data_IF_897513635265
#
_entry.id   IF_897513635265
#
_cell.length_a   1.000
_cell.length_b   1.000
_cell.length_c   1.000
_cell.angle_alpha   90.00
_cell.angle_beta   90.00
_cell.angle_gamma   90.00
#
_symmetry.space_group_name_H-M   'P 1'
#
loop_
_entity.id
_entity.type
_entity.pdbx_description
1 polymer ?
#
# COMPACT_ATOMS: atom_id res chain seq x y z
N UNK A 1 42.85 -18.66 -5.12
CA UNK A 1 43.98 -19.77 -5.43
C UNK A 1 45.14 -19.47 -4.88
N UNK A 2 45.61 -19.72 -3.54
CA UNK A 2 46.72 -19.08 -2.79
C UNK A 2 48.04 -20.00 -4.00
N UNK A 3 49.41 -19.18 -4.20
CA UNK A 3 50.53 -19.60 -4.50
C UNK A 3 51.40 -21.04 -4.40
N UNK A 4 51.30 -22.18 -4.35
CA UNK A 4 51.60 -22.97 -4.44
C UNK A 4 53.54 -22.93 -3.49
N UNK A 5 53.86 -22.97 -2.80
CA UNK A 5 55.45 -22.70 -1.99
C UNK A 5 55.82 -21.63 -1.36
N UNK A 6 54.78 -20.76 -1.21
CA UNK A 6 55.06 -19.03 -0.79
C UNK A 6 56.52 -18.43 -0.23
N UNK A 7 57.23 -19.74 0.28
CA UNK A 7 58.22 -19.58 1.49
C UNK A 7 60.33 -20.37 0.49
N UNK A 8 60.85 -19.71 0.09
CA UNK A 8 62.24 -20.55 -0.11
C UNK A 8 62.42 -21.15 1.02
N UNK A 9 62.26 -22.86 0.70
CA UNK A 9 63.08 -23.54 1.57
C UNK A 9 64.57 -23.95 1.63
N UNK A 10 64.90 -23.26 1.01
CA UNK A 10 66.59 -22.65 0.79
C UNK A 10 67.17 -21.43 -0.10
N UNK A 11 68.17 -20.68 0.31
CA UNK A 11 68.91 -19.48 -0.05
C UNK A 11 70.07 -20.27 -1.21
N UNK A 12 70.50 -19.80 -2.56
CA UNK A 12 71.42 -20.29 -2.85
C UNK A 12 72.59 -18.88 -3.34
N UNK A 13 73.67 -18.84 -2.62
CA UNK A 13 74.60 -18.18 -2.50
C UNK A 13 75.79 -18.62 -3.42
N UNK A 14 76.94 -17.90 -3.33
CA UNK A 14 78.26 -18.02 -3.82
C UNK A 14 79.14 -19.37 -3.07
N UNK A 15 78.54 -19.66 -1.90
CA UNK A 15 79.08 -21.13 -1.73
C UNK A 15 78.33 -22.33 -1.57
N UNK A 16 77.16 -21.91 -2.42
CA UNK A 16 76.70 -23.19 -3.20
C UNK A 16 77.22 -24.08 -4.24
N UNK A 17 77.28 -25.00 -4.78
CA UNK A 17 77.87 -25.95 -5.59
C UNK A 17 77.36 -25.13 -6.69
N UNK A 18 77.95 -24.67 -7.86
CA UNK A 18 77.90 -24.18 -9.26
C UNK A 18 77.50 -22.55 -9.22
N UNK A 19 77.71 -22.18 -8.06
CA UNK A 19 77.65 -20.55 -7.99
C UNK A 19 76.29 -20.18 -8.30
N UNK A 20 74.91 -20.58 -7.33
CA UNK A 20 73.62 -20.88 -7.54
C UNK A 20 73.38 -19.24 -7.26
N UNK A 21 73.74 -18.01 -6.95
CA UNK A 21 73.08 -16.88 -7.36
C UNK A 21 72.38 -16.25 -8.46
N UNK A 22 72.58 -16.79 -9.52
CA UNK A 22 71.71 -16.50 -10.55
C UNK A 22 70.04 -17.20 -10.47
N UNK A 23 70.43 -18.44 -9.74
CA UNK A 23 68.88 -18.87 -9.24
C UNK A 23 68.33 -18.49 -8.21
N UNK A 24 68.70 -18.10 -7.09
CA UNK A 24 68.28 -17.33 -6.05
C UNK A 24 67.19 -15.50 -6.62
N UNK A 25 68.16 -15.68 -7.55
CA UNK A 25 67.86 -14.24 -8.13
C UNK A 25 66.36 -14.40 -9.35
N UNK A 26 66.68 -15.45 -10.07
CA UNK A 26 65.43 -15.68 -10.74
C UNK A 26 64.39 -16.31 -10.19
N UNK A 27 64.11 -17.28 -9.49
CA UNK A 27 63.12 -17.59 -8.32
C UNK A 27 62.71 -16.55 -7.67
N UNK A 28 63.53 -15.25 -6.62
CA UNK A 28 62.90 -14.34 -6.25
C UNK A 28 61.94 -13.74 -7.68
N UNK A 29 62.32 -13.33 -8.86
CA UNK A 29 61.91 -12.43 -10.23
C UNK A 29 60.21 -13.11 -10.16
N UNK A 30 60.61 -14.46 -10.27
CA UNK A 30 59.68 -15.54 -10.68
C UNK A 30 58.12 -15.65 -9.67
N UNK A 31 58.64 -15.21 -8.25
CA UNK A 31 57.95 -15.66 -7.24
C UNK A 31 57.42 -14.05 -6.97
N UNK A 32 57.71 -12.84 -7.52
CA UNK A 32 57.22 -11.95 -7.72
C UNK A 32 56.22 -11.29 -8.94
N UNK A 33 57.04 -12.19 -9.87
CA UNK A 33 55.86 -12.04 -10.83
C UNK A 33 54.64 -12.76 -10.81
N UNK A 34 54.36 -14.13 -9.75
CA UNK A 34 53.74 -14.77 -9.55
C UNK A 34 52.35 -13.98 -8.89
N UNK A 35 52.93 -13.29 -7.69
CA UNK A 35 52.35 -12.80 -6.53
C UNK A 35 52.00 -11.92 -7.57
N UNK A 36 52.49 -10.57 -8.69
CA UNK A 36 51.73 -9.64 -9.44
C UNK A 36 50.43 -9.83 -10.16
N UNK A 37 50.80 -11.49 -10.65
CA UNK A 37 49.35 -11.62 -11.46
C UNK A 37 48.34 -12.33 -10.63
N UNK A 38 48.36 -12.61 -9.64
CA UNK A 38 47.53 -13.42 -8.39
C UNK A 38 47.38 -11.73 -7.58
N UNK A 39 47.82 -10.57 -7.92
CA UNK A 39 46.59 -9.72 -7.23
C UNK A 39 46.60 -9.10 -7.90
N UNK A 40 46.79 -9.10 -9.72
CA UNK A 40 45.82 -8.63 -10.53
C UNK A 40 44.88 -9.36 -10.52
N UNK A 41 44.54 -10.24 -10.88
CA UNK A 41 43.42 -11.33 -11.23
C UNK A 41 42.47 -10.77 -9.81
N UNK A 42 43.55 -10.96 -8.61
CA UNK A 42 42.15 -10.64 -7.58
C UNK A 42 41.38 -9.42 -7.67
N UNK A 43 42.33 -8.36 -8.28
CA UNK A 43 41.76 -6.97 -8.24
C UNK A 43 40.41 -7.41 -9.36
N UNK A 44 40.72 -7.87 -10.27
CA UNK A 44 39.48 -7.97 -11.67
C UNK A 44 38.80 -8.92 -11.23
N UNK A 45 38.89 -9.74 -10.69
CA UNK A 45 37.87 -10.78 -9.97
C UNK A 45 36.76 -9.65 -9.22
N UNK A 46 37.32 -8.93 -8.16
CA UNK A 46 36.72 -7.94 -6.93
C UNK A 46 35.69 -6.86 -8.07
N UNK A 47 36.58 -6.43 -9.38
CA UNK A 47 35.92 -5.58 -10.32
C UNK A 47 35.21 -5.62 -11.23
N UNK A 48 34.63 -7.13 -11.48
CA UNK A 48 34.18 -7.86 -12.07
C UNK A 48 33.09 -8.29 -11.22
N UNK A 49 32.77 -8.44 -9.94
CA UNK A 49 31.70 -9.01 -9.43
C UNK A 49 30.95 -7.03 -8.89
N UNK A 50 31.56 -6.23 -9.37
CA UNK A 50 31.98 -4.86 -8.76
C UNK A 50 30.47 -4.57 -9.99
N UNK A 51 31.19 -4.61 -11.13
CA UNK A 51 30.20 -4.42 -12.26
C UNK A 51 28.66 -5.27 -12.11
N UNK A 52 29.12 -6.70 -12.02
CA UNK A 52 28.39 -7.67 -12.16
C UNK A 52 26.90 -6.68 -11.05
N UNK A 53 26.79 -6.59 -9.33
CA UNK A 53 26.30 -6.10 -9.38
C UNK A 53 25.73 -4.49 -9.63
N UNK A 54 26.74 -4.06 -10.38
CA UNK A 54 26.00 -2.80 -10.72
C UNK A 54 25.10 -2.64 -12.37
N UNK A 55 25.58 -4.01 -12.73
CA UNK A 55 24.38 -4.35 -13.74
C UNK A 55 23.26 -4.53 -13.20
N UNK A 56 23.03 -5.25 -12.68
CA UNK A 56 22.00 -6.29 -12.08
C UNK A 56 21.20 -5.08 -10.87
N UNK A 57 21.96 -4.18 -10.71
CA UNK A 57 20.98 -2.85 -10.09
C UNK A 57 21.10 -2.10 -10.82
N UNK A 58 21.25 -2.10 -12.16
CA UNK A 58 20.16 -1.28 -13.44
C UNK A 58 19.46 -2.09 -14.19
N UNK A 59 19.79 -3.21 -14.31
CA UNK A 59 18.51 -4.15 -15.31
C UNK A 59 17.68 -4.11 -13.81
N UNK A 60 17.10 -3.94 -12.83
CA UNK A 60 16.19 -3.95 -11.69
C UNK A 60 15.69 -2.76 -11.93
N UNK A 61 16.77 -1.58 -12.06
CA UNK A 61 15.63 -0.64 -12.33
C UNK A 61 14.80 -0.31 -13.69
N UNK A 62 15.26 -1.15 -14.68
CA UNK A 62 15.16 -1.04 -16.07
C UNK A 62 13.63 -1.44 -16.54
N UNK A 63 12.40 -1.65 -15.26
CA UNK A 63 11.05 -1.55 -15.77
C UNK A 63 11.08 -0.15 -15.98
N UNK A 64 9.89 -0.05 -17.29
CA UNK A 64 9.58 1.45 -17.57
C UNK A 64 8.20 1.77 -16.36
N UNK A 65 7.61 0.91 -15.83
CA UNK A 65 6.04 0.77 -15.08
C UNK A 65 7.03 1.14 -13.48
N UNK A 66 6.87 2.22 -12.76
CA UNK A 66 6.87 2.95 -11.82
C UNK A 66 7.10 2.03 -10.62
N UNK A 67 7.54 2.30 -9.85
CA UNK A 67 7.58 1.37 -8.23
C UNK A 67 6.14 1.59 -7.70
N UNK A 68 6.09 0.44 -7.82
CA UNK A 68 4.20 0.54 -7.01
C UNK A 68 3.08 0.41 -8.05
N UNK A 69 3.29 0.85 -9.39
CA UNK A 69 2.32 0.96 -10.31
C UNK A 69 1.62 -1.07 -10.81
N UNK A 70 0.52 -0.98 -10.39
CA UNK A 70 -0.11 -2.24 -10.53
C UNK A 70 -0.05 -2.18 -12.12
N UNK A 71 -0.68 -3.55 -12.71
CA UNK A 71 -0.83 -3.97 -13.83
C UNK A 71 -1.47 -5.23 -14.08
N UNK A 72 -2.19 -5.35 -15.12
CA UNK A 72 -3.01 -6.37 -15.48
C UNK A 72 -1.52 -7.70 -16.08
N UNK A 73 -1.96 -8.66 -15.57
CA UNK A 73 -0.81 -9.89 -16.09
C UNK A 73 -1.53 -11.48 -15.44
N UNK A 74 -1.94 -11.78 -16.56
CA UNK A 74 -2.79 -12.87 -16.65
C UNK A 74 -2.06 -14.66 -16.03
N UNK A 75 -0.55 -14.74 -17.15
CA UNK A 75 0.24 -15.43 -16.90
C UNK A 75 1.12 -16.21 -15.73
N UNK A 76 1.48 -16.99 -15.33
CA UNK A 76 1.67 -17.76 -14.23
C UNK A 76 3.07 -17.26 -13.82
N UNK A 77 3.75 -17.17 -14.47
CA UNK A 77 4.81 -16.83 -14.76
C UNK A 77 5.44 -15.07 -14.30
N UNK A 78 5.45 -14.71 -13.00
CA UNK A 78 5.35 -13.51 -13.00
C UNK A 78 6.47 -13.33 -12.83
N UNK A 79 7.07 -11.70 -13.59
CA UNK A 79 8.17 -11.37 -14.20
C UNK A 79 9.19 -10.75 -12.41
N UNK A 80 10.16 -10.86 -12.65
CA UNK A 80 11.02 -10.32 -11.33
C UNK A 80 11.24 -9.20 -11.38
N UNK A 81 10.84 -8.49 -10.01
CA UNK A 81 10.54 -7.43 -9.46
C UNK A 81 8.91 -6.95 -9.25
N UNK A 82 7.98 -7.72 -10.06
CA UNK A 82 7.05 -7.87 -9.41
C UNK A 82 6.17 -8.92 -8.13
N UNK A 83 4.89 -8.76 -7.67
CA UNK A 83 4.19 -9.91 -6.51
C UNK A 83 2.97 -9.46 -6.85
N UNK A 84 2.23 -10.68 -7.27
CA UNK A 84 0.40 -10.37 -7.40
C UNK A 84 -0.07 -9.57 -6.13
N UNK A 85 -0.79 -9.00 -6.80
CA UNK A 85 -1.65 -8.00 -5.65
C UNK A 85 -3.06 -8.75 -5.25
N UNK A 86 -2.93 -9.52 -4.42
CA UNK A 86 -4.03 -10.80 -3.46
C UNK A 86 -3.73 -10.28 -1.97
N UNK A 87 -3.33 -9.53 -1.57
CA UNK A 87 -3.29 -9.29 0.18
C UNK A 87 -2.03 -10.08 0.19
N UNK A 88 -0.90 -10.61 -0.26
CA UNK A 88 -0.15 -10.94 0.89
C UNK A 88 0.65 -10.42 1.83
N UNK A 89 1.16 -10.73 2.34
CA UNK A 89 2.27 -10.38 3.27
C UNK A 89 3.74 -10.47 2.81
N UNK A 90 4.67 -9.38 2.32
CA UNK A 90 5.80 -9.61 1.79
C UNK A 90 6.73 -8.48 3.00
N UNK A 91 8.55 -8.72 2.63
CA UNK A 91 9.38 -8.57 3.93
C UNK A 91 9.60 -7.17 3.22
N UNK A 92 9.62 -6.05 4.70
CA UNK A 92 10.33 -4.98 4.57
C UNK A 92 12.02 -4.64 3.88
N UNK A 93 12.66 -5.98 4.44
CA UNK A 93 13.96 -5.75 4.28
C UNK A 93 14.17 -6.32 2.68
N UNK A 94 13.56 -7.32 2.03
CA UNK A 94 13.26 -7.81 0.96
C UNK A 94 13.05 -6.02 -0.02
N UNK A 95 11.95 -5.22 0.53
CA UNK A 95 11.52 -4.41 -0.50
C UNK A 95 11.43 -3.55 -0.02
N UNK A 96 12.76 -2.13 0.41
CA UNK A 96 13.23 -1.44 1.12
C UNK A 96 12.54 -0.35 0.83
N UNK A 97 12.95 0.18 -0.68
CA UNK A 97 13.08 1.04 -1.54
C UNK A 97 10.78 1.22 -1.57
N UNK A 98 10.19 0.41 -1.51
CA UNK A 98 8.97 0.39 -1.52
C UNK A 98 8.18 0.41 -0.21
N UNK A 99 8.90 -0.42 0.86
CA UNK A 99 8.26 0.27 1.90
C UNK A 99 8.89 2.13 1.85
N UNK A 100 9.40 2.10 1.80
CA UNK A 100 10.39 3.57 1.83
C UNK A 100 9.39 4.68 1.19
N UNK A 101 8.64 4.59 -0.04
CA UNK A 101 7.39 4.84 -0.27
C UNK A 101 6.26 5.24 0.50
N UNK A 102 6.05 3.90 1.07
CA UNK A 102 4.84 3.47 1.65
C UNK A 102 4.27 4.27 3.13
N UNK A 103 5.60 4.25 3.92
CA UNK A 103 5.57 4.39 5.35
C UNK A 103 5.83 6.15 5.97
N UNK A 104 5.26 6.46 6.98
CA UNK A 104 5.98 7.78 7.71
C UNK A 104 5.71 7.48 8.99
N UNK A 105 6.61 8.34 9.55
CA UNK A 105 7.16 8.16 11.33
C UNK A 105 6.15 9.28 11.87
N UNK A 106 5.48 9.28 12.73
CA UNK A 106 4.83 9.98 13.35
C UNK A 106 5.75 10.41 14.66
N UNK A 107 5.95 11.41 15.31
CA UNK A 107 6.69 11.55 16.34
C UNK A 107 6.07 12.60 17.56
N UNK A 108 4.68 12.65 17.10
CA UNK A 108 4.00 13.61 18.35
C UNK A 108 2.91 13.77 17.93
N UNK A 109 1.67 13.59 18.95
CA UNK A 109 0.19 13.94 18.60
C UNK A 109 0.06 15.26 20.01
N UNK A 110 -0.68 16.22 19.12
CA UNK A 110 -0.88 17.29 20.03
C UNK A 110 -2.48 17.47 20.32
N UNK A 111 -2.71 17.57 21.06
CA UNK A 111 -4.15 17.12 21.38
C UNK A 111 -4.74 18.68 21.63
N UNK A 112 -4.28 19.88 21.96
CA UNK A 112 -5.01 20.80 21.89
C UNK A 112 -4.97 21.68 20.32
N UNK A 113 -4.50 21.30 19.51
CA UNK A 113 -4.41 21.61 17.78
C UNK A 113 -5.52 20.65 17.30
N UNK A 114 -5.25 19.47 17.65
CA UNK A 114 -5.26 17.99 16.81
C UNK A 114 -4.80 18.15 15.90
N UNK A 115 -3.52 18.17 15.90
CA UNK A 115 -2.42 18.10 15.00
C UNK A 115 -1.48 16.95 15.81
N UNK A 116 -0.86 16.04 13.94
CA UNK A 116 -0.05 14.98 14.59
C UNK A 116 1.23 15.44 13.90
N UNK A 117 2.44 15.42 14.24
CA UNK A 117 3.56 15.57 13.86
C UNK A 117 4.71 14.83 13.25
N UNK A 118 4.43 14.61 11.57
CA UNK A 118 5.61 13.71 11.13
C UNK A 118 5.82 15.05 10.01
N UNK A 119 7.74 14.85 10.59
CA UNK A 119 8.86 15.78 9.78
C UNK A 119 8.33 15.44 8.05
N UNK A 120 8.47 15.92 7.23
CA UNK A 120 8.99 16.15 5.62
C UNK A 120 7.91 14.84 5.30
N UNK A 121 6.61 14.69 5.75
CA UNK A 121 5.26 14.08 5.17
C UNK A 121 5.20 13.93 3.99
N UNK A 122 5.15 15.32 3.08
CA UNK A 122 4.89 15.19 1.82
C UNK A 122 3.70 14.62 1.54
N UNK A 123 2.61 14.78 2.53
CA UNK A 123 1.23 14.25 2.48
C UNK A 123 0.28 15.43 1.88
N UNK A 124 -1.03 15.26 1.02
CA UNK A 124 -1.78 16.24 0.46
C UNK A 124 -3.06 16.28 1.08
N UNK A 125 -3.74 17.26 1.29
CA UNK A 125 -4.97 17.57 1.76
C UNK A 125 -6.23 16.67 0.93
N UNK A 126 -7.12 16.07 1.58
CA UNK A 126 -7.77 14.83 1.01
C UNK A 126 -7.18 13.56 1.03
N UNK A 127 -5.94 13.34 0.92
CA UNK A 127 -5.06 11.85 1.31
C UNK A 127 -6.13 10.95 2.22
N UNK A 128 -5.54 9.81 1.62
CA UNK A 128 -6.19 9.01 2.50
C UNK A 128 -4.84 8.25 3.62
N UNK A 129 -4.93 8.02 4.98
CA UNK A 129 -4.15 7.66 5.28
C UNK A 129 -4.60 6.20 6.43
N UNK A 130 -3.82 5.38 7.07
CA UNK A 130 -4.02 4.52 7.93
C UNK A 130 -3.12 4.51 9.19
N UNK A 131 -3.15 4.21 10.35
CA UNK A 131 -1.91 3.82 11.59
C UNK A 131 -2.16 3.06 11.83
N UNK A 132 -1.10 2.51 12.38
CA UNK A 132 -0.30 1.03 13.26
C UNK A 132 -0.93 1.04 14.57
N UNK A 133 -1.75 1.99 15.09
CA UNK A 133 -1.97 1.61 16.32
C UNK A 133 -3.43 2.35 16.71
N UNK A 134 -4.30 2.20 17.86
CA UNK A 134 -5.09 2.62 18.49
C UNK A 134 -4.86 3.12 19.87
N UNK A 135 -5.40 4.81 20.14
CA UNK A 135 -5.68 5.81 20.96
C UNK A 135 -5.49 7.61 20.23
N UNK A 136 -5.44 7.68 21.69
CA UNK A 136 -5.65 9.37 21.40
C UNK A 136 -6.85 9.65 20.43
N UNK A 137 -7.67 8.83 20.14
CA UNK A 137 -8.97 9.54 19.44
C UNK A 137 -8.52 8.55 17.65
N UNK A 138 -7.69 8.02 17.59
CA UNK A 138 -7.07 6.91 16.69
C UNK A 138 -7.26 5.77 16.65
N UNK A 139 -8.12 5.25 16.02
CA UNK A 139 -8.10 3.47 16.14
C UNK A 139 -6.84 3.23 14.50
N UNK A 140 -6.70 1.97 14.89
CA UNK A 140 -5.75 1.19 14.16
C UNK A 140 -6.55 0.17 12.62
N UNK A 141 -6.20 0.38 11.86
CA UNK A 141 -6.45 0.06 10.48
C UNK A 141 -7.66 1.05 9.77
N UNK A 142 -8.16 2.14 10.54
CA UNK A 142 -9.32 3.05 9.97
C UNK A 142 -8.69 3.92 8.87
N UNK A 143 -9.45 4.52 8.04
CA UNK A 143 -9.27 5.28 7.02
C UNK A 143 -9.34 6.83 7.75
N UNK A 144 -8.72 7.80 7.36
CA UNK A 144 -8.70 8.91 8.02
C UNK A 144 -8.22 9.72 6.59
N UNK A 145 -8.79 10.52 6.26
CA UNK A 145 -8.10 11.58 5.41
C UNK A 145 -7.57 12.75 6.58
N UNK A 146 -6.54 13.04 5.61
CA UNK A 146 -5.58 14.50 5.96
C UNK A 146 -5.83 15.85 5.18
N UNK A 147 -6.09 16.53 6.55
CA UNK A 147 -6.88 17.99 6.32
C UNK A 147 -5.99 18.90 7.04
N UNK A 148 -5.43 19.76 6.40
CA UNK A 148 -4.60 21.19 6.97
C UNK A 148 -3.04 20.41 7.39
N UNK A 149 -2.08 20.24 6.32
CA UNK A 149 -0.92 19.59 6.37
C UNK A 149 -0.26 21.12 6.51
N UNK A 150 0.35 20.75 6.61
CA UNK A 150 1.76 21.49 6.37
C UNK A 150 3.09 20.89 5.84
N UNK A 151 4.33 21.51 6.00
CA UNK A 151 5.34 20.41 5.96
C UNK A 151 5.79 19.28 6.48
N UNK A 152 5.29 19.70 7.68
CA UNK A 152 5.66 19.22 9.25
C UNK A 152 4.61 18.40 10.08
N UNK A 153 3.42 18.84 9.66
CA UNK A 153 2.50 18.46 10.75
C UNK A 153 1.22 18.50 10.00
N UNK A 154 0.09 17.67 10.43
CA UNK A 154 -1.14 18.22 9.38
C UNK A 154 -2.46 17.60 10.78
N UNK A 155 -3.52 17.48 9.95
CA UNK A 155 -4.75 17.19 10.86
C UNK A 155 -5.48 15.88 10.51
N UNK A 156 -6.23 15.42 10.49
CA UNK A 156 -6.75 13.98 10.56
C UNK A 156 -8.45 14.29 10.57
N UNK A 157 -9.45 13.60 9.08
CA UNK A 157 -10.90 13.53 9.42
C UNK A 157 -11.22 12.40 9.14
N UNK A 158 -12.61 11.76 9.40
CA UNK A 158 -13.32 11.01 8.80
C UNK A 158 -13.94 10.57 7.81
N UNK A 159 -14.57 12.02 7.32
CA UNK A 159 -14.90 12.20 6.15
C UNK A 159 -13.91 13.14 5.47
N UNK A 160 -14.29 13.13 3.60
CA UNK A 160 -13.26 14.20 2.70
C UNK A 160 -13.47 16.01 3.39
N UNK A 161 -12.87 16.22 3.51
CA UNK A 161 -13.19 17.86 3.74
C UNK A 161 -13.78 18.13 5.27
N UNK A 162 -13.66 16.93 5.96
CA UNK A 162 -14.77 17.18 7.46
C UNK A 162 -13.69 17.65 8.97
N UNK A 163 -14.38 17.59 9.66
CA UNK A 163 -13.10 18.39 10.57
C UNK A 163 -12.80 17.91 11.50
N UNK A 164 -10.94 18.38 12.22
CA UNK A 164 -10.38 17.46 12.43
C UNK A 164 -11.05 16.31 14.07
N UNK A 165 -10.07 15.77 14.03
CA UNK A 165 -10.88 14.11 15.21
C UNK A 165 -10.04 15.11 16.14
N UNK A 166 -10.96 14.66 17.36
CA UNK A 166 -10.56 15.24 18.63
C UNK A 166 -9.43 14.28 19.33
N UNK A 167 -8.41 14.72 19.49
CA UNK A 167 -7.06 13.41 20.46
C UNK A 167 -7.82 13.74 21.76
N UNK A 168 -7.52 12.69 22.43
CA UNK A 168 -7.63 13.00 23.53
C UNK A 168 -6.33 12.84 24.46
N UNK A 169 -5.80 13.09 25.94
CA UNK A 169 -4.90 13.13 26.97
C UNK A 169 -4.62 11.55 27.30
N UNK A 170 -6.22 10.73 27.45
CA UNK A 170 -5.80 9.21 27.71
C UNK A 170 -5.20 8.27 26.90
N UNK A 171 -3.99 7.33 27.56
CA UNK A 171 -3.51 6.83 26.90
C UNK A 171 -4.65 5.63 26.38
N UNK A 172 -4.60 4.74 25.21
CA UNK A 172 -5.21 3.54 25.31
C UNK A 172 -5.62 2.23 26.01
N UNK A 173 -6.54 2.09 26.33
CA UNK A 173 -7.31 1.62 27.42
C UNK A 173 -6.51 0.42 27.58
N UNK A 174 -6.13 -0.35 28.46
CA UNK A 174 -5.68 -1.86 28.36
C UNK A 174 -7.02 -2.21 29.31
N UNK A 175 -6.80 -3.30 28.91
CA UNK A 175 -8.18 -4.70 29.32
C UNK A 175 -9.04 -4.37 31.19
N UNK A 176 -10.03 -4.19 31.10
CA UNK A 176 -10.97 -3.97 32.67
C UNK A 176 -10.16 -4.88 33.73
N UNK A 177 -9.65 -4.28 34.69
CA UNK A 177 -8.92 -5.50 35.93
C UNK A 177 -7.66 -4.87 36.63
N UNK A 178 -7.15 -4.07 36.21
CA UNK A 178 -5.66 -4.02 36.39
C UNK A 178 -5.69 -2.40 37.02
N UNK A 179 -5.29 -2.22 38.18
CA UNK A 179 -5.33 -1.21 39.53
C UNK A 179 -3.86 -1.28 39.33
N UNK A 180 -3.33 0.09 38.84
CA UNK A 180 -1.81 0.88 38.79
C UNK A 180 -2.51 2.66 39.27
N UNK A 181 -1.82 2.31 40.88
CA UNK A 181 -1.82 3.62 41.59
C UNK A 181 -1.10 4.85 40.38
N UNK A 182 -1.73 6.19 40.92
CA UNK A 182 -1.57 7.32 39.97
C UNK A 182 -0.09 7.84 40.12
N UNK A 183 0.53 6.82 39.32
CA UNK A 183 2.58 7.13 39.31
C UNK A 183 2.96 6.05 38.93
N UNK A 184 3.38 5.58 37.41
CA UNK A 184 4.37 5.38 36.54
C UNK A 184 5.14 6.71 35.98
N UNK A 185 5.49 7.18 37.44
CA UNK A 185 6.37 7.88 36.36
C UNK A 185 7.75 7.23 35.75
N UNK A 186 7.83 7.00 34.29
CA UNK A 186 8.52 6.37 33.90
C UNK A 186 10.04 7.50 34.56
N UNK A 187 11.07 7.22 34.20
CA UNK A 187 12.24 8.26 34.75
C UNK A 187 12.78 8.46 33.21
N UNK A 188 12.25 9.90 32.72
CA UNK A 188 12.73 10.73 31.44
C UNK A 188 11.38 11.75 31.13
N UNK A 189 9.99 11.69 31.10
CA UNK A 189 9.00 12.09 30.57
C UNK A 189 8.76 13.37 31.07
N UNK A 190 9.46 14.14 30.78
CA UNK A 190 8.66 15.48 30.90
C UNK A 190 7.48 15.90 30.71
N UNK A 191 6.47 15.96 31.03
CA UNK A 191 4.97 15.96 30.55
C UNK A 191 5.42 17.64 29.64
N UNK A 192 5.37 17.79 28.75
CA UNK A 192 5.79 19.55 28.14
C UNK A 192 4.36 19.85 28.93
N UNK A 193 4.92 21.45 28.95
CA UNK A 193 3.48 22.07 29.53
C UNK A 193 2.19 21.71 28.95
N UNK A 194 0.73 22.17 29.55
CA UNK A 194 -0.13 22.01 29.17
C UNK A 194 -0.61 22.21 28.38
N UNK A 195 -0.50 22.06 26.67
CA UNK A 195 -0.83 22.19 25.52
C UNK A 195 0.83 21.69 24.62
N UNK A 196 1.79 21.28 25.41
CA UNK A 196 2.48 20.29 24.68
C UNK A 196 2.55 19.49 23.69
N UNK A 197 3.32 18.74 22.57
CA UNK A 197 2.93 17.02 22.26
C UNK A 197 3.69 16.36 23.16
N UNK A 198 2.13 15.01 22.47
CA UNK A 198 2.74 14.32 23.53
C UNK A 198 3.93 13.10 22.48
N UNK A 199 4.98 12.95 22.70
CA UNK A 199 5.96 12.41 21.96
C UNK A 199 6.04 10.70 21.77
N UNK A 200 5.55 10.73 20.48
CA UNK A 200 5.67 8.94 19.98
C UNK A 200 6.22 8.61 19.18
N UNK A 201 6.63 7.31 19.10
CA UNK A 201 7.21 6.40 17.99
C UNK A 201 6.21 5.76 17.24
N UNK A 202 5.57 6.01 15.92
CA UNK A 202 4.71 4.83 15.68
C UNK A 202 5.03 5.48 13.97
N UNK A 203 4.14 4.09 12.95
CA UNK A 203 4.12 4.60 12.00
C UNK A 203 2.61 4.87 11.17
N UNK A 204 2.02 5.13 10.16
CA UNK A 204 1.63 5.38 9.26
C UNK A 204 1.62 4.93 7.59
N UNK A 205 0.98 4.80 7.47
CA UNK A 205 0.62 4.46 5.66
C UNK A 205 -0.32 5.76 5.15
N UNK A 206 0.29 6.21 3.78
CA UNK A 206 0.11 6.86 3.22
C UNK A 206 -0.46 6.46 1.74
N UNK A 207 -0.74 5.18 1.84
CA UNK A 207 -1.24 4.43 0.44
C UNK A 207 -1.92 3.17 1.42
N UNK A 208 -3.48 3.53 1.54
CA UNK A 208 -4.30 2.91 2.33
C UNK A 208 -4.66 1.16 1.51
N UNK A 209 -4.69 1.05 0.50
CA UNK A 209 -4.65 -0.01 0.18
C UNK A 209 -3.56 -1.17 0.94
N UNK A 210 -2.55 -0.79 1.00
CA UNK A 210 -1.13 -1.20 1.38
C UNK A 210 -1.32 -1.81 3.08
N UNK A 211 -1.26 -3.01 3.71
CA UNK A 211 -1.16 -3.25 5.31
C UNK A 211 -0.10 -3.36 5.81
N UNK A 212 0.19 -3.07 7.09
CA UNK A 212 1.32 -3.43 8.46
C UNK A 212 1.99 -4.28 8.49
N UNK A 213 1.44 -5.64 7.66
CA UNK A 213 1.71 -7.06 7.98
C UNK A 213 1.01 -7.33 9.44
N UNK A 214 2.81 -7.81 10.37
CA UNK A 214 3.29 -8.05 11.75
C UNK A 214 3.14 -6.64 12.35
N UNK A 215 3.23 -5.54 11.60
CA UNK A 215 3.75 -4.09 12.73
C UNK A 215 5.40 -3.85 12.97
N UNK A 216 5.90 -4.69 11.96
CA UNK A 216 7.63 -4.28 12.24
C UNK A 216 8.72 -4.72 11.40
N UNK A 217 8.53 -6.46 10.88
CA UNK A 217 9.31 -6.57 9.81
C UNK A 217 8.46 -6.58 8.26
N UNK A 218 7.18 -6.73 8.16
CA UNK A 218 6.64 -6.94 6.97
C UNK A 218 4.94 -6.13 6.69
N UNK A 219 4.73 -6.13 5.36
CA UNK A 219 4.23 -5.13 5.11
C UNK A 219 3.19 -5.75 4.11
N UNK A 220 1.80 -5.57 4.15
CA UNK A 220 0.88 -6.18 3.02
C UNK A 220 0.57 -5.70 1.42
N UNK A 221 0.41 -6.13 0.67
CA UNK A 221 0.74 -5.77 -0.48
C UNK A 221 -1.06 -5.60 -1.21
N UNK A 222 -1.73 -4.50 -1.82
CA UNK A 222 -2.68 -4.25 -2.20
C UNK A 222 -3.82 -5.95 -2.46
N UNK A 223 -5.22 -6.07 -2.21
CA UNK A 223 -5.96 -6.83 -3.09
C UNK A 223 -6.44 -6.38 -4.41
N UNK A 224 -6.65 -6.68 -5.39
CA UNK A 224 -7.06 -6.52 -6.67
C UNK A 224 -8.16 -7.56 -6.71
N UNK A 225 -8.26 -8.34 -6.15
CA UNK A 225 -9.19 -9.72 -6.64
C UNK A 225 -10.63 -9.38 -6.58
N UNK A 226 -12.02 -9.69 -7.35
CA UNK A 226 -13.04 -8.95 -7.39
C UNK A 226 -13.56 -7.56 -7.23
N UNK A 227 -12.52 -6.79 -7.75
CA UNK A 227 -13.05 -5.26 -7.61
C UNK A 227 -12.39 -4.80 -9.05
N UNK A 228 -12.98 -3.64 -9.47
CA UNK A 228 -13.04 -2.75 -10.74
C UNK A 228 -12.18 -1.58 -10.15
N UNK A 229 -11.08 -1.54 -11.24
CA UNK A 229 -10.72 -0.18 -10.96
C UNK A 229 -11.00 1.13 -10.95
N UNK A 230 -11.36 2.23 -10.01
CA UNK A 230 -12.14 3.90 -10.82
C UNK A 230 -11.18 4.70 -10.51
N UNK A 231 -11.10 5.65 -11.36
CA UNK A 231 -10.13 7.04 -11.55
C UNK A 231 -10.89 7.62 -10.65
N UNK A 232 -9.39 7.89 -9.47
CA UNK A 232 -9.50 8.85 -8.47
C UNK A 232 -10.29 9.97 -8.38
N UNK A 233 -10.70 10.65 -7.65
CA UNK A 233 -11.08 12.53 -7.79
C UNK A 233 -12.51 12.66 -8.24
N UNK A 234 -12.91 13.80 -8.44
CA UNK A 234 -14.17 14.33 -9.28
C UNK A 234 -13.56 14.48 -10.56
N UNK A 235 -14.51 14.16 -11.81
CA UNK A 235 -14.50 13.88 -12.82
C UNK A 235 -14.67 15.16 -13.03
N UNK A 236 -13.81 15.94 -14.05
CA UNK A 236 -13.99 17.43 -14.42
C UNK A 236 -15.12 17.71 -14.89
N UNK A 237 -15.84 17.07 -16.07
CA UNK A 237 -16.86 17.49 -17.25
C UNK A 237 -18.17 16.90 -16.93
N UNK A 238 -17.80 15.02 -16.86
CA UNK A 238 -18.87 14.08 -17.08
C UNK A 238 -20.17 13.87 -15.61
N UNK A 239 -20.79 14.21 -15.90
CA UNK A 239 -21.87 14.39 -15.15
C UNK A 239 -22.43 12.97 -14.98
N UNK A 240 -22.89 12.54 -14.12
CA UNK A 240 -24.12 11.26 -13.70
C UNK A 240 -25.12 11.59 -13.56
N UNK A 241 -25.65 10.44 -13.72
CA UNK A 241 -27.64 10.41 -14.38
C UNK A 241 -28.20 11.66 -13.00
N UNK A 242 -28.15 11.66 -11.83
CA UNK A 242 -28.14 11.97 -11.15
C UNK A 242 -27.94 14.12 -11.10
N UNK A 243 -27.24 14.47 -11.96
CA UNK A 243 -26.43 15.36 -11.60
C UNK A 243 -25.10 15.40 -10.74
N UNK A 244 -24.46 16.64 -11.18
CA UNK A 244 -22.93 16.73 -10.59
C UNK A 244 -22.19 15.52 -11.23
N UNK A 245 -20.81 15.69 -11.27
CA UNK A 245 -19.24 14.63 -11.47
C UNK A 245 -19.32 13.34 -11.18
N UNK A 246 -18.79 12.37 -11.77
CA UNK A 246 -18.47 11.05 -11.51
C UNK A 246 -17.56 11.19 -10.33
N UNK A 247 -17.35 10.80 -9.38
CA UNK A 247 -16.47 10.91 -8.11
C UNK A 247 -15.84 9.67 -8.01
N UNK A 248 -14.48 9.43 -7.84
CA UNK A 248 -13.74 7.93 -7.63
C UNK A 248 -13.81 8.01 -6.02
N UNK A 249 -13.90 8.91 -5.39
CA UNK A 249 -12.83 9.44 -3.83
C UNK A 249 -11.51 9.73 -3.72
N UNK A 250 -10.70 9.04 -2.96
CA UNK A 250 -9.21 9.67 -2.76
C UNK A 250 -8.49 8.04 -3.74
N UNK A 251 -7.30 8.57 -3.87
CA UNK A 251 -6.59 7.21 -3.74
C UNK A 251 -6.99 6.37 -3.14
N UNK A 252 -6.88 4.87 -3.35
CA UNK A 252 -7.11 3.77 -2.65
C UNK A 252 -8.34 4.22 -2.08
N UNK A 253 -9.24 4.39 -2.08
CA UNK A 253 -10.60 4.52 -1.53
C UNK A 253 -11.37 2.93 -2.31
N UNK A 254 -12.02 2.03 -1.76
CA UNK A 254 -12.62 1.22 -2.21
C UNK A 254 -14.38 0.95 -1.77
N UNK A 255 -14.90 1.61 -3.05
CA UNK A 255 -16.18 1.63 -2.63
C UNK A 255 -17.52 -0.03 -2.81
N UNK A 256 -18.22 0.52 -2.49
CA UNK A 256 -19.16 -0.84 -2.57
C UNK A 256 -19.90 -1.02 -3.98
N UNK A 257 -20.43 -1.85 -4.07
CA UNK A 257 -21.87 -2.02 -5.05
C UNK A 257 -23.11 -1.04 -5.35
N UNK A 258 -23.21 -0.49 -5.96
CA UNK A 258 -24.49 0.17 -5.88
C UNK A 258 -25.68 0.46 -6.86
N UNK A 259 -26.83 0.28 -6.23
CA UNK A 259 -27.61 0.49 -7.81
C UNK A 259 -28.58 1.74 -7.54
N UNK A 260 -29.13 2.28 -8.67
CA UNK A 260 -29.58 4.06 -8.89
C UNK A 260 -30.87 3.47 -8.26
N UNK A 261 -31.94 4.43 -7.25
CA UNK A 261 -32.74 4.16 -6.20
C UNK A 261 -34.11 4.47 -7.80
N UNK A 262 -34.45 3.85 -7.42
CA UNK A 262 -35.56 3.18 -8.27
C UNK A 262 -37.07 3.02 -7.83
N UNK A 263 -38.21 2.49 -8.56
CA UNK A 263 -39.54 2.09 -8.14
C UNK A 263 -40.06 2.18 -9.30
N UNK A 264 -41.34 0.78 -9.09
CA UNK A 264 -42.16 0.31 -9.81
C UNK A 264 -43.55 0.93 -9.47
N UNK A 265 -44.76 1.12 -10.06
CA UNK A 265 -46.10 0.99 -9.68
C UNK A 265 -46.60 0.22 -10.16
N UNK A 266 -48.10 -0.28 -10.22
CA UNK A 266 -48.93 -1.20 -10.96
C UNK A 266 -49.31 0.25 -11.80
N UNK A 267 -49.27 -0.75 -13.19
CA UNK A 267 -50.27 -0.05 -14.02
C UNK A 267 -51.53 0.74 -13.14
N UNK A 268 -52.36 2.07 -13.35
CA UNK A 268 -53.37 1.98 -12.73
C UNK A 268 -54.75 1.36 -12.68
N UNK A 269 -54.49 0.57 -10.91
CA UNK A 269 -55.33 -0.20 -10.44
C UNK A 269 -56.35 -0.22 -10.48
N UNK A 270 -57.36 0.97 -11.47
CA UNK A 270 -58.71 0.77 -11.73
C UNK A 270 -58.97 0.70 -12.85
N UNK A 271 -58.02 0.80 -13.90
CA UNK A 271 -58.47 -0.22 -15.49
C UNK A 271 -59.32 0.79 -15.94
N UNK A 272 -59.69 2.00 -15.36
CA UNK A 272 -60.80 3.19 -15.98
C UNK A 272 -60.18 3.62 -16.66
N UNK A 273 -60.42 3.85 -17.75
CA UNK A 273 -60.70 4.81 -18.61
C UNK A 273 -60.14 6.47 -18.61
N UNK A 274 -59.73 7.67 -18.81
CA UNK A 274 -59.72 8.95 -18.59
C UNK A 274 -61.34 9.50 -19.45
N UNK A 275 -62.12 9.73 -18.97
CA UNK A 275 -63.54 9.80 -19.58
C UNK A 275 -64.28 9.77 -19.59
N UNK A 276 -64.65 7.93 -18.42
CA UNK A 276 -65.87 6.88 -18.45
C UNK A 276 -66.57 7.27 -17.82
N UNK A 277 -67.64 7.39 -18.48
CA UNK A 277 -69.19 8.17 -17.88
C UNK A 277 -69.64 6.90 -16.44
N UNK A 278 -69.78 7.19 -15.33
CA UNK A 278 -70.46 6.02 -14.76
C UNK A 278 -72.00 5.72 -14.80
N UNK A 279 -72.68 4.72 -14.91
CA UNK A 279 -73.78 4.07 -14.85
C UNK A 279 -74.50 5.17 -13.42
N UNK A 280 -75.41 5.35 -13.19
CA UNK A 280 -76.09 5.73 -12.22
C UNK A 280 -76.76 4.56 -11.16
N UNK A 281 -75.80 4.16 -10.93
CA UNK A 281 -75.63 2.91 -9.51
C UNK A 281 -74.57 2.93 -8.47
N UNK A 282 -74.99 1.69 -7.41
CA UNK A 282 -73.86 1.45 -6.53
C UNK A 282 -72.77 1.44 -6.95
N UNK A 283 -71.57 2.11 -6.74
CA UNK A 283 -70.28 1.56 -7.21
C UNK A 283 -69.70 0.64 -6.39
N UNK A 284 -69.31 -0.44 -6.04
CA UNK A 284 -68.90 -1.38 -5.48
C UNK A 284 -66.82 -1.28 -5.31
N UNK A 285 -66.41 -1.14 -4.67
CA UNK A 285 -64.77 -0.32 -4.89
C UNK A 285 -64.49 -1.97 -4.22
N UNK A 286 -64.15 -3.16 -5.23
CA UNK A 286 -63.55 -4.00 -4.94
C UNK A 286 -61.98 -3.83 -5.07
N UNK A 287 -60.91 -3.85 -3.56
CA UNK A 287 -59.84 -3.38 -3.88
C UNK A 287 -59.18 -4.38 -4.71
N UNK A 288 -58.36 -4.49 -5.84
CA UNK A 288 -57.71 -5.37 -6.20
C UNK A 288 -56.44 -4.79 -6.18
N UNK A 289 -56.03 -6.34 -5.38
CA UNK A 289 -54.04 -6.00 -4.82
C UNK A 289 -53.44 -6.63 -5.95
N UNK A 290 -53.19 -5.26 -7.05
CA UNK A 290 -52.14 -5.46 -7.48
C UNK A 290 -50.93 -5.39 -7.30
N UNK A 291 -49.94 -6.20 -7.47
CA UNK A 291 -48.61 -6.39 -7.11
C UNK A 291 -47.33 -6.08 -7.96
N UNK A 292 -46.28 -5.89 -7.46
CA UNK A 292 -45.24 -6.06 -8.32
C UNK A 292 -44.51 -7.12 -7.98
N UNK A 293 -44.32 -7.52 -9.36
CA UNK A 293 -43.70 -9.17 -9.19
C UNK A 293 -42.19 -8.93 -8.86
N UNK A 294 -41.80 -10.18 -9.04
CA UNK A 294 -40.08 -10.42 -9.50
C UNK A 294 -39.86 -10.49 -10.79
N UNK A 295 -38.78 -9.92 -11.14
CA UNK A 295 -38.51 -9.88 -12.99
C UNK A 295 -38.87 -10.78 -13.80
N UNK A 296 -39.47 -10.12 -14.52
CA UNK A 296 -39.54 -12.12 -15.77
C UNK A 296 -39.29 -11.47 -16.96
N UNK A 297 -39.33 -12.76 -17.63
CA UNK A 297 -38.47 -12.68 -19.63
C UNK A 297 -39.92 -11.56 -20.29
N UNK A 298 -39.46 -10.67 -21.04
CA UNK A 298 -40.86 -10.41 -21.93
C UNK A 298 -40.53 -10.63 -23.22
N UNK A 299 -40.21 -11.54 -23.49
CA UNK A 299 -39.76 -12.30 -24.66
C UNK A 299 -38.92 -12.31 -25.66
N UNK A 300 -37.93 -10.61 -25.48
CA UNK A 300 -37.43 -9.71 -26.32
C UNK A 300 -36.27 -10.05 -25.76
N UNK A 301 -35.99 -9.85 -24.87
CA UNK A 301 -34.79 -9.45 -24.14
C UNK A 301 -34.04 -10.28 -22.94
N UNK A 302 -34.40 -11.32 -23.47
CA UNK A 302 -33.45 -12.62 -23.02
C UNK A 302 -34.33 -12.62 -21.30
N UNK A 303 -34.27 -14.12 -21.13
CA UNK A 303 -34.32 -14.70 -19.30
C UNK A 303 -33.39 -13.00 -18.40
N UNK A 304 -34.06 -12.39 -17.05
CA UNK A 304 -33.05 -11.65 -16.46
C UNK A 304 -32.47 -12.30 -15.14
N UNK A 305 -31.59 -11.66 -15.55
CA UNK A 305 -29.93 -12.41 -14.62
C UNK A 305 -30.20 -12.10 -13.32
N UNK A 306 -30.40 -12.21 -12.22
CA UNK A 306 -30.27 -12.00 -10.80
C UNK A 306 -29.13 -12.73 -10.03
N UNK A 307 -28.59 -11.82 -8.95
CA UNK A 307 -27.68 -12.43 -8.18
C UNK A 307 -27.57 -11.59 -6.43
N UNK A 308 -26.41 -12.11 -5.73
CA UNK A 308 -26.07 -10.85 -4.60
C UNK A 308 -25.51 -10.02 -4.95
N UNK A 309 -25.22 -9.71 -6.14
CA UNK A 309 -23.77 -8.76 -6.39
C UNK A 309 -24.64 -7.74 -7.80
N UNK A 310 -24.65 -6.38 -7.61
CA UNK A 310 -24.81 -5.54 -8.93
C UNK A 310 -23.71 -5.63 -9.35
N UNK A 311 -23.50 -6.18 -10.46
CA UNK A 311 -22.32 -6.57 -11.40
C UNK A 311 -22.68 -6.07 -13.05
N UNK A 312 -22.14 -5.66 -13.70
CA UNK A 312 -21.85 -5.60 -15.08
C UNK A 312 -20.91 -6.97 -15.47
N UNK A 313 -21.26 -7.29 -16.78
CA UNK A 313 -21.03 -8.30 -17.86
C UNK A 313 -18.95 -7.89 -17.79
N UNK A 314 -18.05 -8.89 -17.18
CA UNK A 314 -16.60 -8.91 -17.01
C UNK A 314 -15.96 -9.76 -17.52
N UNK A 315 -15.09 -9.51 -17.21
CA UNK A 315 -13.80 -10.92 -17.46
C UNK A 315 -13.06 -11.08 -15.60
N UNK A 316 -12.46 -11.86 -15.38
CA UNK A 316 -11.25 -12.13 -14.13
C UNK A 316 -9.90 -11.75 -15.10
N UNK A 317 -9.36 -10.74 -14.47
CA UNK A 317 -7.87 -10.84 -14.56
C UNK A 317 -7.48 -10.79 -13.21
N UNK A 318 -5.56 -11.26 -13.62
CA UNK A 318 -4.68 -10.95 -12.31
C UNK A 318 -3.75 -9.47 -12.48
N UNK A 319 -4.08 -8.85 -11.08
CA UNK A 319 -3.04 -8.07 -11.03
C UNK A 319 -1.84 -8.22 -10.45
N UNK A 320 -0.71 -7.34 -11.15
CA UNK A 320 0.26 -7.78 -10.41
C UNK A 320 0.86 -6.62 -10.14
N UNK A 321 1.93 -6.13 -8.60
CA UNK A 321 2.46 -4.84 -8.53
C UNK A 321 3.65 -4.77 -8.47
N UNK A 322 4.54 -3.38 -9.41
CA UNK A 322 5.89 -3.42 -9.21
C UNK A 322 6.41 -3.44 -7.47
N UNK A 323 7.41 -4.45 -7.01
CA UNK A 323 7.98 -4.03 -5.61
C UNK A 323 9.45 -4.14 -5.65
N UNK A 324 10.11 -4.22 -6.64
CA UNK A 324 11.48 -3.72 -6.67
C UNK A 324 12.18 -2.98 -8.70
#
# INVERSE_FOLDING_TARGET
MSLPNPNKSRTWDRNTSNDGLLLDVEFNRLYANDNAVQAQRDSDIANLQAQINALMASIGQQSNIPLGAIIEYDFSDIPQGFQIANGQTVSRAAYPALWAKLHRSVTGIVPTTNTIQSAAHGLSAGQLIKFSFTGYGITLNTFYYVINPTTNDFQISLTLGGMPVSFSTTPPTQAPGVSISPAVSLPGLIMPAPGGAISVSIDLLVHVQYGFGDGSSTFTLPDRRGVFARGAGLHATRAKAAGGNYNGGAIGFEGQDAMQGHFHAPPDALGIAPGSVYPSGPISFQSAVIQVGSPTTDGINGTPRTGNETTPASTGVQYIVRVQ
#
